data_IF_097055767164
#
_entry.id   IF_097055767164
#
_cell.length_a   1.000
_cell.length_b   1.000
_cell.length_c   1.000
_cell.angle_alpha   90.00
_cell.angle_beta   90.00
_cell.angle_gamma   90.00
#
_symmetry.space_group_name_H-M   'P 1'
#
loop_
_entity.id
_entity.type
_entity.pdbx_description
1 polymer ?
#
# COMPACT_ATOMS: atom_id res chain seq x y z
N UNK A 1 30.26 -1.87 -1.13
CA UNK A 1 29.73 -2.25 -2.20
C UNK A 1 28.47 -0.66 -1.28
N UNK A 2 28.04 0.15 -2.81
CA UNK A 2 26.84 0.79 -2.44
C UNK A 2 25.46 -0.29 -2.50
N UNK A 3 24.73 -0.03 -1.95
CA UNK A 3 23.08 -0.69 -2.62
C UNK A 3 22.97 -0.58 -3.94
N UNK A 4 22.97 0.53 -4.82
CA UNK A 4 22.96 0.65 -6.16
C UNK A 4 23.38 -0.66 -7.58
N UNK A 5 24.61 -0.94 -6.59
CA UNK A 5 25.35 -2.17 -7.24
C UNK A 5 24.82 -3.05 -6.76
N UNK A 6 24.59 -3.45 -5.25
CA UNK A 6 23.65 -4.78 -5.43
C UNK A 6 21.87 -4.82 -5.91
N UNK A 7 21.23 -4.01 -5.62
CA UNK A 7 20.68 -4.12 -6.37
C UNK A 7 20.24 -4.69 -8.32
N UNK A 8 20.94 -3.87 -8.16
CA UNK A 8 21.42 -3.87 -10.29
C UNK A 8 21.74 -5.23 -10.60
N UNK A 9 23.02 -6.08 -8.96
CA UNK A 9 23.29 -7.22 -9.69
C UNK A 9 22.49 -8.08 -9.75
N UNK A 10 21.22 -7.79 -8.28
CA UNK A 10 20.28 -9.14 -8.58
C UNK A 10 18.98 -8.94 -9.92
N UNK A 11 18.91 -7.61 -9.90
CA UNK A 11 17.88 -7.76 -11.46
C UNK A 11 18.23 -8.46 -12.27
N UNK A 12 20.09 -8.39 -12.77
CA UNK A 12 20.81 -8.73 -13.49
C UNK A 12 20.81 -10.67 -13.73
N UNK A 13 20.95 -11.18 -12.33
CA UNK A 13 20.93 -12.14 -11.60
C UNK A 13 19.44 -12.70 -11.60
N UNK A 14 18.46 -12.20 -12.29
CA UNK A 14 16.97 -12.51 -11.81
C UNK A 14 17.25 -13.13 -13.70
N UNK A 15 17.04 -11.62 -14.59
CA UNK A 15 17.20 -11.94 -16.03
C UNK A 15 18.22 -12.51 -16.48
N UNK A 16 19.11 -13.04 -15.82
CA UNK A 16 20.11 -13.79 -16.28
C UNK A 16 19.32 -15.54 -16.52
N UNK A 17 18.86 -15.66 -14.83
CA UNK A 17 18.28 -17.41 -14.54
C UNK A 17 17.34 -17.48 -15.46
N UNK A 18 15.73 -15.86 -16.02
CA UNK A 18 14.90 -16.19 -16.78
C UNK A 18 15.48 -16.81 -17.90
N UNK A 19 16.72 -16.07 -18.64
CA UNK A 19 17.00 -16.58 -19.93
C UNK A 19 17.95 -17.76 -19.49
N UNK A 20 18.41 -18.04 -18.85
CA UNK A 20 18.79 -19.47 -18.73
C UNK A 20 17.50 -20.77 -19.03
N UNK A 21 16.83 -20.37 -18.42
CA UNK A 21 15.17 -20.99 -18.13
C UNK A 21 15.11 -21.42 -19.60
N UNK A 22 14.89 -20.42 -20.86
CA UNK A 22 14.42 -20.24 -21.80
C UNK A 22 16.27 -21.08 -22.85
N UNK A 23 16.50 -21.53 -22.05
CA UNK A 23 18.14 -22.04 -23.19
C UNK A 23 18.79 -21.20 -23.77
N UNK A 24 19.54 -20.15 -23.03
CA UNK A 24 20.07 -19.58 -23.78
C UNK A 24 21.56 -19.07 -22.42
N UNK A 25 22.55 -19.80 -23.29
CA UNK A 25 23.52 -19.18 -22.59
C UNK A 25 24.68 -17.96 -23.01
N UNK A 26 24.82 -17.14 -21.17
CA UNK A 26 24.34 -15.93 -20.92
C UNK A 26 25.57 -15.18 -20.45
N UNK A 27 26.52 -14.41 -20.64
CA UNK A 27 27.40 -13.45 -20.36
C UNK A 27 27.23 -12.53 -20.04
N UNK A 28 27.88 -12.31 -18.80
CA UNK A 28 27.78 -10.82 -18.23
C UNK A 28 28.44 -10.34 -18.61
N UNK A 29 28.58 -8.66 -18.34
CA UNK A 29 29.59 -7.70 -18.42
C UNK A 29 30.00 -7.48 -19.99
N UNK A 30 29.08 -7.67 -20.89
CA UNK A 30 29.59 -7.96 -22.28
C UNK A 30 29.96 -6.56 -22.91
N UNK A 31 31.65 -6.38 -23.21
CA UNK A 31 32.51 -5.46 -23.24
C UNK A 31 32.48 -5.52 -25.19
N UNK A 32 32.08 -3.99 -25.38
CA UNK A 32 31.73 -3.89 -27.01
C UNK A 32 33.38 -3.30 -27.41
N UNK A 33 33.37 -4.04 -28.99
CA UNK A 33 34.68 -3.05 -29.39
C UNK A 33 35.06 -1.19 -29.24
N UNK A 34 33.88 -0.43 -29.06
CA UNK A 34 33.87 0.78 -28.51
C UNK A 34 34.15 0.89 -26.99
N UNK A 35 34.37 0.18 -26.03
CA UNK A 35 34.78 -0.33 -24.61
C UNK A 35 33.35 -0.34 -23.53
N UNK A 36 32.07 0.38 -24.33
CA UNK A 36 30.96 0.18 -23.45
C UNK A 36 30.89 -1.44 -23.30
N UNK A 37 30.05 -1.38 -22.14
CA UNK A 37 29.61 -2.29 -21.34
C UNK A 37 28.07 -3.02 -21.45
N UNK A 38 27.82 -3.94 -22.16
CA UNK A 38 26.52 -4.30 -22.12
C UNK A 38 25.88 -5.56 -20.81
N UNK A 39 25.41 -5.20 -20.05
CA UNK A 39 24.86 -6.07 -18.75
C UNK A 39 25.11 -7.51 -19.04
N UNK A 40 23.66 -7.87 -19.96
CA UNK A 40 23.70 -9.06 -20.40
C UNK A 40 23.39 -9.63 -21.58
N UNK A 41 24.18 -10.18 -21.92
CA UNK A 41 24.25 -10.61 -23.71
C UNK A 41 23.92 -12.51 -23.70
N UNK A 42 23.18 -12.85 -24.52
CA UNK A 42 22.54 -14.35 -24.34
C UNK A 42 22.44 -15.04 -25.75
N UNK A 43 23.03 -15.82 -25.59
CA UNK A 43 23.02 -16.42 -27.16
C UNK A 43 22.08 -18.15 -27.16
N UNK A 44 20.98 -18.00 -28.28
CA UNK A 44 20.85 -19.40 -28.25
C UNK A 44 20.43 -20.03 -30.08
N UNK A 45 21.16 -21.00 -30.21
CA UNK A 45 21.16 -21.05 -31.58
C UNK A 45 21.91 -20.13 -32.18
N UNK A 46 21.35 -19.76 -33.47
CA UNK A 46 21.27 -18.24 -33.98
C UNK A 46 21.18 -17.17 -33.73
N UNK A 47 20.07 -17.55 -32.48
CA UNK A 47 19.54 -16.27 -31.81
C UNK A 47 20.38 -15.71 -30.70
N UNK A 48 20.48 -14.01 -30.70
CA UNK A 48 21.36 -13.45 -30.18
C UNK A 48 20.22 -12.29 -29.09
N UNK A 49 20.49 -12.29 -27.83
CA UNK A 49 19.86 -11.44 -27.26
C UNK A 49 20.72 -10.38 -26.50
N UNK A 50 20.46 -8.53 -26.14
CA UNK A 50 20.66 -7.94 -25.56
C UNK A 50 20.46 -7.05 -24.72
N UNK A 51 20.36 -7.76 -23.46
CA UNK A 51 20.11 -6.92 -21.87
C UNK A 51 20.74 -6.28 -21.30
N UNK A 52 20.08 -4.67 -21.41
CA UNK A 52 20.54 -3.88 -20.60
C UNK A 52 19.63 -3.22 -19.43
N UNK A 53 20.19 -3.35 -18.30
CA UNK A 53 19.50 -3.06 -16.81
C UNK A 53 19.16 -1.34 -15.97
N UNK A 54 18.89 -0.67 -16.84
CA UNK A 54 18.61 0.55 -16.43
C UNK A 54 17.97 0.81 -15.12
N UNK A 55 18.99 1.66 -14.34
CA UNK A 55 18.56 1.61 -12.76
C UNK A 55 18.73 2.65 -12.80
N UNK A 56 19.82 4.03 -13.73
CA UNK A 56 20.32 5.26 -13.06
C UNK A 56 20.38 6.09 -14.12
N UNK A 57 20.37 5.61 -15.26
CA UNK A 57 20.98 5.97 -16.22
C UNK A 57 20.22 6.62 -17.82
N UNK A 58 20.21 7.62 -18.24
CA UNK A 58 20.18 8.06 -19.52
C UNK A 58 19.66 7.37 -20.32
N UNK A 59 18.80 6.71 -20.02
CA UNK A 59 17.72 5.71 -21.79
C UNK A 59 18.42 6.04 -22.46
N UNK A 60 18.62 7.63 -22.96
CA UNK A 60 18.87 7.68 -24.53
C UNK A 60 20.70 6.70 -24.79
N UNK A 61 21.10 7.15 -23.79
CA UNK A 61 22.30 6.12 -23.73
C UNK A 61 22.62 4.64 -23.71
N UNK A 62 21.62 4.17 -23.43
CA UNK A 62 21.32 2.88 -23.36
C UNK A 62 20.90 2.07 -24.79
N UNK A 63 19.81 2.94 -24.91
CA UNK A 63 19.44 2.91 -26.70
C UNK A 63 20.26 3.32 -28.01
N UNK A 64 21.57 4.32 -27.57
CA UNK A 64 22.30 4.60 -28.68
C UNK A 64 23.34 3.49 -28.17
N UNK A 65 23.93 2.76 -27.69
CA UNK A 65 24.34 1.46 -26.89
C UNK A 65 24.43 0.51 -27.76
N UNK A 66 22.44 -0.22 -27.54
CA UNK A 66 22.21 -0.69 -27.93
C UNK A 66 21.73 -1.18 -29.50
N UNK A 67 21.87 0.33 -29.82
CA UNK A 67 21.21 0.18 -31.27
C UNK A 67 22.50 0.01 -32.24
N UNK A 68 23.83 0.30 -31.90
CA UNK A 68 25.14 0.09 -32.30
C UNK A 68 24.92 -1.66 -32.13
N UNK A 69 25.19 -2.29 -30.66
CA UNK A 69 24.96 -3.59 -31.01
C UNK A 69 24.28 -4.87 -31.95
N UNK A 70 24.56 -5.58 -32.94
CA UNK A 70 24.08 -6.39 -34.09
C UNK A 70 23.54 -7.77 -33.02
N UNK A 71 22.36 -7.27 -32.18
CA UNK A 71 21.56 -8.77 -31.82
C UNK A 71 20.02 -8.63 -32.09
N UNK A 72 19.52 -9.84 -32.28
CA UNK A 72 18.06 -9.95 -32.89
C UNK A 72 17.04 -9.74 -32.01
N UNK A 73 17.67 -9.56 -30.64
CA UNK A 73 16.36 -9.59 -29.59
C UNK A 73 17.41 -8.20 -28.62
N UNK A 74 16.75 -6.83 -28.77
CA UNK A 74 16.81 -5.97 -27.59
C UNK A 74 16.12 -5.60 -26.88
N UNK A 75 16.70 -5.81 -25.67
CA UNK A 75 15.72 -5.47 -24.03
C UNK A 75 17.11 -4.07 -23.27
N UNK A 76 16.04 -3.22 -22.92
CA UNK A 76 16.21 -2.22 -22.00
C UNK A 76 15.13 -2.91 -20.60
N UNK A 77 15.70 -3.35 -19.13
CA UNK A 77 14.89 -3.30 -18.33
C UNK A 77 15.02 -2.14 -17.20
N UNK A 78 14.31 -1.41 -17.40
CA UNK A 78 14.09 -0.21 -16.34
C UNK A 78 13.39 -0.50 -15.31
N UNK A 79 13.95 0.00 -13.95
CA UNK A 79 13.25 -0.16 -13.17
C UNK A 79 12.17 1.03 -12.60
N UNK A 80 12.98 2.42 -13.17
CA UNK A 80 11.62 3.73 -12.82
C UNK A 80 10.67 3.19 -14.17
N UNK A 81 9.25 2.97 -13.76
CA UNK A 81 7.99 2.70 -14.40
C UNK A 81 7.76 4.24 -15.17
N UNK A 82 8.25 3.59 -16.71
CA UNK A 82 8.00 4.55 -17.74
C UNK A 82 7.02 3.11 -18.78
N UNK A 83 5.80 3.91 -19.45
CA UNK A 83 5.37 3.56 -20.95
C UNK A 83 6.09 3.86 -21.80
N UNK A 84 7.05 3.45 -22.12
CA UNK A 84 7.83 3.94 -23.25
C UNK A 84 8.24 2.72 -24.52
N UNK A 85 7.25 3.05 -25.59
CA UNK A 85 7.46 2.49 -26.58
C UNK A 85 8.59 2.15 -27.41
N UNK A 86 8.33 0.55 -28.17
CA UNK A 86 9.90 0.22 -28.28
C UNK A 86 10.22 1.11 -29.63
N UNK A 87 11.55 1.54 -29.40
CA UNK A 87 12.60 2.62 -29.79
C UNK A 87 13.59 1.95 -30.99
N UNK A 88 13.43 1.70 -32.01
CA UNK A 88 14.79 1.05 -33.21
C UNK A 88 14.75 -0.07 -32.73
N UNK A 89 13.28 -0.81 -32.61
CA UNK A 89 13.97 -2.45 -32.37
C UNK A 89 14.13 -3.01 -30.41
N UNK A 90 14.07 -1.70 -30.18
CA UNK A 90 14.62 -2.53 -28.29
C UNK A 90 12.94 -2.02 -27.75
N UNK A 91 12.86 -3.26 -26.88
CA UNK A 91 11.70 -3.71 -26.15
C UNK A 91 12.37 -3.08 -24.76
N UNK A 92 11.69 -1.89 -24.33
CA UNK A 92 11.62 -1.04 -23.32
C UNK A 92 10.87 -1.41 -22.26
N UNK A 93 11.11 -1.98 -21.26
CA UNK A 93 10.10 -2.99 -20.30
C UNK A 93 10.49 -3.20 -18.98
N UNK A 94 9.48 -3.39 -17.76
CA UNK A 94 9.75 -3.35 -16.88
C UNK A 94 10.37 -4.96 -16.25
N UNK A 95 10.65 -5.10 -15.01
CA UNK A 95 11.34 -6.36 -14.64
C UNK A 95 9.95 -7.79 -15.22
N UNK A 96 8.86 -7.63 -14.17
CA UNK A 96 8.04 -8.14 -14.78
C UNK A 96 7.35 -8.78 -16.43
N UNK A 97 7.43 -7.33 -17.31
CA UNK A 97 6.86 -7.59 -18.50
C UNK A 97 8.63 -7.76 -19.60
N UNK A 98 9.28 -8.23 -19.00
CA UNK A 98 10.69 -9.31 -19.40
C UNK A 98 10.35 -10.29 -19.95
N UNK A 99 9.86 -11.34 -18.91
CA UNK A 99 9.36 -12.89 -19.32
C UNK A 99 8.37 -12.52 -20.36
N UNK A 100 7.11 -12.42 -19.59
CA UNK A 100 6.21 -12.54 -20.98
C UNK A 100 6.42 -11.65 -22.44
N UNK A 101 7.13 -10.22 -22.25
CA UNK A 101 7.47 -10.10 -23.75
C UNK A 101 8.59 -10.91 -24.32
N UNK A 102 9.35 -11.65 -24.02
CA UNK A 102 10.49 -12.75 -24.43
C UNK A 102 9.75 -13.96 -24.86
N UNK A 103 8.99 -14.18 -23.80
CA UNK A 103 8.15 -15.52 -24.27
C UNK A 103 6.81 -15.44 -25.57
N UNK A 104 6.71 -14.42 -25.52
CA UNK A 104 5.93 -13.83 -26.75
C UNK A 104 6.86 -13.67 -27.96
N UNK A 105 7.86 -13.24 -28.44
CA UNK A 105 8.93 -13.12 -29.25
C UNK A 105 9.47 -14.49 -29.98
N UNK A 106 9.87 -15.38 -28.50
CA UNK A 106 10.35 -16.76 -28.84
C UNK A 106 9.14 -17.65 -29.04
N UNK A 107 7.60 -17.53 -29.07
CA UNK A 107 6.62 -18.02 -29.40
C UNK A 107 6.56 -19.16 -28.30
N UNK A 108 7.27 -18.96 -27.45
CA UNK A 108 6.82 -20.12 -26.09
C UNK A 108 5.67 -20.79 -26.02
N UNK A 109 5.66 -22.05 -26.01
CA UNK A 109 3.90 -22.71 -25.68
C UNK A 109 3.40 -22.09 -24.29
N UNK A 110 2.00 -22.01 -24.14
CA UNK A 110 1.18 -21.06 -23.02
C UNK A 110 1.32 -22.74 -22.25
N UNK A 111 1.59 -23.24 -21.72
CA UNK A 111 1.70 -24.78 -20.78
C UNK A 111 3.73 -24.95 -20.51
N UNK A 112 4.15 -23.81 -20.74
CA UNK A 112 5.64 -24.21 -20.51
C UNK A 112 5.57 -22.78 -19.52
N UNK A 113 6.33 -23.45 -18.30
CA UNK A 113 6.07 -23.31 -17.16
C UNK A 113 6.83 -21.59 -17.10
N UNK A 114 6.88 -20.48 -16.13
CA UNK A 114 7.79 -19.07 -16.34
C UNK A 114 8.70 -19.57 -15.58
N UNK A 115 9.75 -18.99 -15.76
CA UNK A 115 11.05 -18.53 -15.12
C UNK A 115 10.56 -17.77 -13.35
N UNK A 116 10.12 -16.88 -13.92
CA UNK A 116 9.87 -16.01 -12.47
C UNK A 116 9.08 -16.60 -11.52
N UNK A 117 8.35 -17.62 -11.48
CA UNK A 117 7.60 -18.64 -10.52
C UNK A 117 8.54 -19.25 -9.75
N UNK A 118 9.62 -19.22 -10.68
CA UNK A 118 10.72 -20.00 -9.97
C UNK A 118 11.64 -19.45 -9.08
N UNK A 119 12.15 -18.00 -9.14
CA UNK A 119 13.12 -17.41 -8.48
C UNK A 119 13.00 -16.39 -7.19
N UNK A 120 14.34 -16.70 -6.64
CA UNK A 120 14.06 -16.14 -5.34
C UNK A 120 13.59 -14.55 -5.14
N UNK A 121 12.74 -14.11 -4.30
CA UNK A 121 11.97 -12.65 -4.46
C UNK A 121 13.45 -11.97 -4.06
N UNK A 122 12.94 -10.39 -4.84
CA UNK A 122 13.63 -9.19 -4.41
C UNK A 122 13.98 -9.67 -2.70
N UNK A 123 15.22 -8.85 -2.40
CA UNK A 123 15.39 -9.13 -0.84
C UNK A 123 14.36 -8.32 0.08
N UNK A 124 14.03 -8.57 1.31
CA UNK A 124 12.52 -8.15 2.30
C UNK A 124 13.15 -7.11 2.45
N UNK A 125 12.27 -6.13 2.14
CA UNK A 125 12.07 -4.96 2.38
C UNK A 125 11.45 -5.14 3.99
N UNK A 126 12.04 -5.22 4.75
CA UNK A 126 11.55 -5.48 6.15
C UNK A 126 11.34 -4.32 7.36
N UNK A 127 12.33 -2.91 6.93
CA UNK A 127 12.40 -1.65 7.66
C UNK A 127 11.91 -0.80 6.71
N UNK A 128 11.64 0.27 7.07
CA UNK A 128 12.03 1.56 6.55
C UNK A 128 12.95 1.79 6.28
N UNK A 129 14.23 2.09 6.94
CA UNK A 129 15.98 2.06 6.00
C UNK A 129 15.70 1.48 4.62
N UNK A 130 15.54 0.04 5.18
CA UNK A 130 16.06 -0.76 4.43
C UNK A 130 14.96 -0.41 2.55
N UNK A 131 13.87 0.19 2.79
CA UNK A 131 13.34 0.53 1.79
C UNK A 131 13.81 2.23 0.83
N UNK A 132 13.98 2.90 1.77
CA UNK A 132 14.49 4.51 1.68
C UNK A 132 15.93 3.87 1.11
N UNK A 133 16.60 3.33 1.42
CA UNK A 133 18.32 2.95 0.84
C UNK A 133 17.83 2.10 -0.52
N UNK A 134 16.73 1.06 -0.65
CA UNK A 134 16.75 0.19 -2.04
C UNK A 134 16.32 1.63 -3.03
N UNK A 135 14.97 2.52 -2.41
CA UNK A 135 14.59 3.49 -3.66
C UNK A 135 15.50 4.69 -3.84
N UNK A 136 17.18 5.22 -2.74
CA UNK A 136 17.77 6.07 -3.00
C UNK A 136 19.23 5.35 -3.81
N UNK A 137 19.32 4.06 -3.61
CA UNK A 137 20.22 3.12 -4.45
C UNK A 137 19.93 3.06 -5.70
N UNK A 138 18.07 3.16 -6.11
CA UNK A 138 17.39 3.04 -7.66
C UNK A 138 17.32 4.50 -8.18
N UNK A 139 18.16 5.87 -7.35
CA UNK A 139 17.80 6.68 -7.68
C UNK A 139 16.41 7.36 -7.97
N UNK A 140 15.59 6.88 -6.95
CA UNK A 140 14.08 7.56 -7.19
C UNK A 140 13.48 7.52 -5.80
N UNK A 141 14.63 8.61 -4.67
CA UNK A 141 14.42 8.94 -3.52
C UNK A 141 13.27 10.02 -3.70
N UNK A 142 12.64 10.30 -4.48
CA UNK A 142 11.37 11.08 -4.43
C UNK A 142 10.19 10.26 -4.71
N UNK A 143 10.33 8.88 -4.53
CA UNK A 143 9.08 8.43 -4.61
C UNK A 143 9.00 7.60 -3.25
N UNK A 144 9.51 7.85 -2.62
CA UNK A 144 10.31 7.26 -1.03
C UNK A 144 8.20 7.39 -0.41
N UNK A 145 8.53 9.20 0.15
CA UNK A 145 7.44 9.71 0.48
C UNK A 145 5.90 9.11 0.02
N UNK A 146 5.35 9.24 -1.54
CA UNK A 146 4.48 9.07 -2.24
C UNK A 146 4.25 7.11 -1.83
N UNK A 147 5.20 6.27 -2.06
CA UNK A 147 5.03 5.29 -1.95
C UNK A 147 4.65 4.10 -0.44
N UNK A 148 5.08 5.25 0.62
CA UNK A 148 4.98 4.80 2.00
C UNK A 148 3.66 5.47 2.41
N UNK A 149 3.26 6.70 1.51
CA UNK A 149 1.53 6.83 1.97
C UNK A 149 0.48 6.00 1.00
N UNK A 150 0.77 5.96 -0.16
CA UNK A 150 0.42 4.45 -0.77
C UNK A 150 0.18 3.51 -0.33
N UNK A 151 1.45 2.63 0.32
CA UNK A 151 1.11 1.71 1.84
C UNK A 151 0.09 1.70 2.61
N UNK A 152 0.27 3.28 3.03
CA UNK A 152 -0.57 3.24 4.39
C UNK A 152 -1.97 3.42 4.55
N UNK A 153 -2.03 4.00 3.28
CA UNK A 153 -3.78 3.95 2.59
C UNK A 153 -3.97 3.27 2.50
N UNK A 154 -3.56 1.95 1.53
CA UNK A 154 -4.07 0.54 1.72
C UNK A 154 -4.51 -0.23 2.65
N UNK A 155 -3.30 0.20 3.41
CA UNK A 155 -3.43 -0.53 4.81
C UNK A 155 -4.41 0.00 5.47
N UNK A 156 -4.90 1.41 5.80
CA UNK A 156 -5.89 1.54 6.46
C UNK A 156 -7.05 1.46 5.68
N UNK A 157 -7.43 0.82 4.89
CA UNK A 157 -8.59 0.65 3.81
C UNK A 157 -8.93 -0.55 3.77
N UNK A 158 -8.06 -1.94 4.81
CA UNK A 158 -8.34 -2.84 5.13
C UNK A 158 -7.49 -3.91 4.39
N UNK A 159 -6.26 -3.14 3.55
CA UNK A 159 -5.28 -4.31 3.08
C UNK A 159 -5.30 -4.02 1.17
N UNK A 160 -6.37 -2.91 0.98
CA UNK A 160 -6.51 -2.50 -0.55
C UNK A 160 -6.92 -1.18 -1.11
N UNK A 161 -6.64 -0.71 -1.96
CA UNK A 161 -7.01 0.58 -2.19
C UNK A 161 -7.19 0.88 -3.64
N UNK A 162 -8.34 1.68 -4.07
CA UNK A 162 -8.27 1.92 -5.51
C UNK A 162 -7.37 2.99 -6.09
N UNK A 163 -7.31 2.46 -7.84
CA UNK A 163 -6.02 3.36 -7.86
C UNK A 163 -6.51 3.73 -9.44
N UNK A 164 -7.74 3.33 -9.76
CA UNK A 164 -8.14 3.76 -11.20
C UNK A 164 -9.67 3.00 -11.32
N UNK A 165 -10.57 4.23 -11.82
CA UNK A 165 -11.93 4.13 -12.37
C UNK A 165 -11.85 4.17 -14.07
N UNK A 166 -12.88 3.19 -14.76
CA UNK A 166 -12.95 3.09 -16.10
C UNK A 166 -14.56 2.68 -16.05
N UNK A 167 -15.01 3.85 -16.48
CA UNK A 167 -16.41 3.80 -17.14
C UNK A 167 -16.55 3.66 -19.18
N UNK A 168 -17.32 2.40 -19.55
CA UNK A 168 -17.12 2.20 -20.38
C UNK A 168 -18.24 1.47 -21.03
N UNK A 169 -19.85 2.17 -20.88
CA UNK A 169 -20.46 1.57 -21.03
C UNK A 169 -20.70 0.89 -23.05
N UNK A 170 -20.78 -0.51 -23.16
CA UNK A 170 -21.28 -0.97 -24.63
C UNK A 170 -22.28 -0.38 -25.32
N UNK A 171 -22.19 0.00 -26.32
CA UNK A 171 -21.30 -0.63 -27.78
C UNK A 171 -19.81 0.33 -27.99
N UNK A 172 -19.27 1.39 -27.27
CA UNK A 172 -18.05 2.37 -27.36
C UNK A 172 -17.30 1.70 -27.48
N UNK A 173 -16.21 2.17 -28.61
CA UNK A 173 -15.08 2.07 -28.67
C UNK A 173 -14.22 2.10 -27.64
N UNK A 174 -14.60 3.65 -26.75
CA UNK A 174 -13.39 3.70 -26.03
C UNK A 174 -14.15 4.32 -24.81
N UNK A 175 -13.67 4.11 -23.29
CA UNK A 175 -14.28 4.77 -22.06
C UNK A 175 -14.39 5.91 -22.48
N UNK A 176 -15.50 5.95 -21.78
CA UNK A 176 -16.12 7.49 -21.78
C UNK A 176 -15.31 8.67 -20.78
N UNK A 177 -15.52 7.96 -19.29
CA UNK A 177 -14.44 8.19 -18.40
C UNK A 177 -13.25 7.23 -18.10
N UNK A 178 -11.90 7.92 -18.08
CA UNK A 178 -11.33 6.76 -17.26
C UNK A 178 -10.37 8.02 -16.57
N UNK A 179 -10.35 7.98 -15.26
CA UNK A 179 -9.55 8.41 -13.98
C UNK A 179 -8.65 7.65 -13.00
N UNK A 180 -7.47 8.23 -13.22
CA UNK A 180 -6.35 8.10 -12.16
C UNK A 180 -6.79 8.55 -10.96
N UNK A 181 -6.61 7.73 -9.73
CA UNK A 181 -7.45 7.58 -8.46
C UNK A 181 -5.64 7.77 -7.86
N UNK A 182 -4.25 7.02 -8.13
CA UNK A 182 -3.27 7.07 -7.73
C UNK A 182 -2.42 7.12 -8.64
N UNK A 183 -1.03 7.63 -8.81
CA UNK A 183 -0.11 7.57 -9.62
C UNK A 183 0.56 6.08 -9.93
N UNK A 184 0.09 5.94 -11.33
CA UNK A 184 0.70 4.59 -11.99
C UNK A 184 2.49 4.62 -11.62
N UNK A 185 2.97 5.53 -11.22
CA UNK A 185 4.59 5.13 -11.03
C UNK A 185 4.70 4.37 -9.37
N UNK A 186 3.75 5.03 -8.60
CA UNK A 186 4.13 4.90 -7.57
C UNK A 186 3.29 3.28 -7.26
N UNK A 187 2.04 3.07 -7.84
CA UNK A 187 1.73 1.45 -8.00
C UNK A 187 2.59 0.96 -8.74
N UNK A 188 2.84 0.71 -9.86
CA UNK A 188 3.94 -0.20 -10.33
C UNK A 188 5.45 -0.26 -9.38
N UNK A 189 5.86 0.48 -9.11
CA UNK A 189 7.10 1.03 -8.09
C UNK A 189 6.90 -0.55 -6.81
N UNK A 190 5.06 0.02 -6.25
CA UNK A 190 4.97 -1.00 -5.25
C UNK A 190 4.37 -2.15 -5.31
N UNK A 191 3.96 -2.58 -6.95
CA UNK A 191 4.21 -4.28 -7.56
C UNK A 191 5.60 -4.40 -7.58
N UNK A 192 6.41 -4.41 -8.17
CA UNK A 192 7.81 -4.86 -9.27
C UNK A 192 8.16 -4.51 -7.65
N UNK A 193 8.34 -4.09 -6.76
CA UNK A 193 9.01 -4.15 -5.01
C UNK A 193 8.12 -5.53 -4.39
N UNK A 194 7.47 -6.22 -5.28
CA UNK A 194 6.50 -7.40 -4.09
C UNK A 194 6.02 -6.84 -3.03
N UNK A 195 5.34 -5.62 -2.63
CA UNK A 195 4.72 -4.82 -1.73
C UNK A 195 3.32 -4.95 -1.92
N UNK A 196 2.79 -5.04 -3.10
CA UNK A 196 1.60 -5.37 -3.82
C UNK A 196 1.35 -6.05 -4.98
N UNK A 197 -0.47 -6.47 -4.94
CA UNK A 197 -0.39 -7.52 -6.10
C UNK A 197 -1.59 -6.43 -6.94
N UNK A 198 -1.19 -5.84 -8.19
CA UNK A 198 -2.87 -5.21 -8.95
C UNK A 198 -3.61 -6.18 -9.24
N UNK A 199 -5.00 -5.53 -9.02
CA UNK A 199 -6.31 -6.40 -9.03
C UNK A 199 -7.20 -6.11 -10.48
N UNK A 200 -7.07 -7.17 -11.00
CA UNK A 200 -7.92 -6.74 -12.36
C UNK A 200 -9.32 -6.72 -12.04
N UNK A 201 -9.55 -5.61 -11.00
CA UNK A 201 -11.09 -4.86 -10.79
C UNK A 201 -11.15 -5.57 -9.58
N UNK A 202 -10.92 -4.40 -8.72
CA UNK A 202 -11.61 -4.40 -6.81
C UNK A 202 -13.56 -4.72 -7.23
N UNK A 203 -13.85 -3.91 -8.07
CA UNK A 203 -15.26 -3.57 -7.90
C UNK A 203 -16.18 -3.53 -9.68
N UNK A 204 -17.12 -3.19 -9.67
CA UNK A 204 -18.27 -3.09 -10.53
C UNK A 204 -17.80 -3.93 -11.94
N UNK A 205 -18.51 -3.49 -12.89
CA UNK A 205 -18.40 -3.96 -14.60
C UNK A 205 -18.14 -2.57 -14.93
N UNK A 206 -17.76 -2.72 -16.18
CA UNK A 206 -17.48 -1.09 -17.42
C UNK A 206 -19.37 -0.35 -17.59
N UNK A 207 -19.95 -1.04 -17.50
CA UNK A 207 -20.98 -0.29 -17.42
C UNK A 207 -21.70 0.53 -16.68
N UNK A 208 -21.19 0.48 -15.30
CA UNK A 208 -21.62 1.03 -14.12
C UNK A 208 -20.23 1.45 -13.77
N UNK A 209 -19.12 1.52 -14.04
CA UNK A 209 -18.19 1.60 -13.27
C UNK A 209 -16.95 0.74 -12.83
N UNK A 210 -16.33 0.36 -13.47
CA UNK A 210 -15.24 0.10 -12.84
C UNK A 210 -14.24 0.14 -11.96
N UNK A 211 -14.19 -0.25 -10.85
CA UNK A 211 -13.14 0.12 -10.10
C UNK A 211 -11.85 -0.88 -9.95
N UNK A 212 -10.61 -0.91 -10.37
CA UNK A 212 -9.16 -1.07 -10.21
C UNK A 212 -8.25 -0.87 -8.94
N UNK A 213 -7.65 -1.41 -8.40
CA UNK A 213 -6.94 -1.25 -7.96
C UNK A 213 -6.02 -2.14 -7.06
N UNK A 214 -5.05 -1.77 -6.06
CA UNK A 214 -3.89 -3.03 -5.40
C UNK A 214 -4.38 -3.49 -4.08
N UNK A 215 -4.06 -4.56 -4.24
CA UNK A 215 -4.10 -5.56 -3.17
C UNK A 215 -2.44 -5.35 -2.08
N UNK A 216 -2.57 -5.40 -1.11
CA UNK A 216 -1.20 -5.22 -0.38
C UNK A 216 -0.65 -6.90 0.23
N UNK A 217 0.26 -7.01 -0.22
CA UNK A 217 1.54 -8.32 0.24
C UNK A 217 1.50 -8.44 1.90
N UNK A 218 1.99 -9.48 2.70
CA UNK A 218 2.17 -9.29 3.73
C UNK A 218 3.38 -8.48 3.81
N UNK A 219 4.31 -8.26 3.02
CA UNK A 219 5.46 -7.54 3.22
C UNK A 219 5.14 -5.99 3.04
N UNK A 220 4.11 -5.78 2.27
CA UNK A 220 3.68 -4.46 2.38
C UNK A 220 2.52 -4.04 3.68
N UNK A 221 1.89 -4.72 3.97
CA UNK A 221 1.15 -4.49 5.15
C UNK A 221 2.43 -4.47 6.26
N UNK A 222 3.44 -5.25 6.36
CA UNK A 222 4.46 -4.81 7.54
C UNK A 222 5.10 -3.69 7.59
N UNK A 223 5.13 -3.57 5.97
CA UNK A 223 6.07 -2.32 6.09
C UNK A 223 5.09 -0.75 6.24
N UNK A 224 3.99 -1.02 5.97
CA UNK A 224 2.51 0.29 6.26
C UNK A 224 2.84 0.13 7.69
N UNK A 225 2.53 -1.36 8.64
CA UNK A 225 2.51 -1.06 9.62
C UNK A 225 4.14 -0.38 10.79
N UNK A 226 5.31 -0.31 9.97
CA UNK A 226 6.04 0.02 10.53
C UNK A 226 6.25 2.12 10.47
N UNK A 227 5.54 2.27 8.69
CA UNK A 227 5.49 3.40 8.64
C UNK A 227 4.48 4.05 9.51
N UNK A 228 3.21 3.73 10.05
CA UNK A 228 2.57 3.63 10.79
C UNK A 228 3.34 3.92 12.26
N UNK A 229 3.58 2.99 12.75
CA UNK A 229 4.43 3.49 13.88
C UNK A 229 5.58 4.77 14.16
N UNK A 230 6.24 4.87 13.05
CA UNK A 230 7.17 5.99 12.98
C UNK A 230 6.67 7.66 12.81
N UNK A 231 5.14 7.59 11.91
CA UNK A 231 3.99 8.71 11.70
C UNK A 231 3.68 8.95 13.32
N UNK A 232 2.92 8.00 14.56
CA UNK A 232 2.71 8.04 15.45
C UNK A 232 3.67 8.63 16.37
N UNK A 233 5.02 8.50 16.71
CA UNK A 233 6.31 9.09 17.07
C UNK A 233 6.64 10.69 16.80
N UNK A 234 6.87 10.48 15.67
CA UNK A 234 6.64 11.86 14.95
C UNK A 234 5.79 13.10 15.28
N UNK A 235 4.14 12.67 15.08
CA UNK A 235 3.43 13.67 15.78
C UNK A 235 2.93 13.06 17.01
N UNK A 236 3.34 12.42 17.95
CA UNK A 236 3.33 12.08 19.19
C UNK A 236 2.76 13.40 20.00
N UNK A 237 3.29 14.83 20.20
CA UNK A 237 2.63 15.63 21.00
C UNK A 237 1.90 16.66 20.39
N UNK A 238 1.50 16.62 18.66
CA UNK A 238 0.14 16.85 18.02
C UNK A 238 -0.71 16.36 18.44
N UNK A 239 -0.44 14.66 18.42
CA UNK A 239 -2.17 13.65 18.98
C UNK A 239 -2.57 13.96 20.34
N UNK A 240 -1.58 14.34 21.15
CA UNK A 240 -1.84 14.19 22.77
C UNK A 240 -2.63 15.56 22.61
N UNK A 241 -2.47 16.55 22.30
CA UNK A 241 -3.07 18.12 22.39
C UNK A 241 -4.31 17.97 21.85
N UNK A 242 -4.50 17.54 20.64
CA UNK A 242 -6.01 17.18 20.42
C UNK A 242 -6.68 16.56 20.68
N UNK A 243 -5.93 15.46 21.59
CA UNK A 243 -6.99 14.57 22.48
C UNK A 243 -7.08 15.25 23.43
N UNK A 244 -6.42 15.78 24.39
CA UNK A 244 -6.81 16.75 25.59
C UNK A 244 -7.99 17.73 25.73
N UNK A 245 -8.69 18.00 24.34
CA UNK A 245 -9.97 18.60 24.38
C UNK A 245 -11.13 17.30 24.68
N UNK A 246 -11.61 17.15 25.62
CA UNK A 246 -13.16 16.58 25.83
C UNK A 246 -13.20 15.57 25.34
N UNK A 247 -14.49 14.75 25.80
CA UNK A 247 -15.22 13.63 25.78
C UNK A 247 -14.39 12.54 24.74
N UNK A 248 -13.85 12.59 24.55
CA UNK A 248 -13.45 11.28 23.39
C UNK A 248 -12.87 10.08 23.38
N UNK A 249 -12.70 9.96 25.05
CA UNK A 249 -12.54 8.56 25.78
C UNK A 249 -13.96 7.88 25.50
N UNK A 250 -14.95 8.08 25.83
CA UNK A 250 -16.05 6.96 25.32
C UNK A 250 -16.22 6.61 24.04
N UNK A 251 -16.12 7.96 23.09
CA UNK A 251 -16.12 6.85 21.88
C UNK A 251 -15.05 6.51 21.26
N UNK A 252 -13.88 6.60 21.77
CA UNK A 252 -12.48 5.31 21.09
C UNK A 252 -12.94 4.57 22.11
N UNK A 253 -12.88 4.27 23.38
CA UNK A 253 -13.16 3.01 24.08
C UNK A 253 -15.16 2.02 22.93
N UNK A 254 -15.85 2.89 22.64
CA UNK A 254 -16.76 2.34 21.49
C UNK A 254 -15.86 1.58 20.34
N UNK A 255 -14.85 2.38 19.87
CA UNK A 255 -14.44 2.02 19.02
C UNK A 255 -13.37 0.79 18.88
N UNK A 256 -12.87 1.01 20.21
CA UNK A 256 -11.30 -0.12 20.79
C UNK A 256 -12.78 -1.64 20.95
N UNK A 257 -13.40 -1.75 21.25
CA UNK A 257 -14.37 -2.92 21.41
C UNK A 257 -15.25 -3.29 20.34
N UNK A 258 -15.04 -2.28 19.19
CA UNK A 258 -15.75 -3.00 17.88
C UNK A 258 -14.86 -4.18 17.00
N UNK A 259 -13.67 -4.47 17.99
CA UNK A 259 -12.18 -5.17 17.51
C UNK A 259 -12.28 -5.95 16.81
N UNK A 260 -13.53 -6.76 15.87
CA UNK A 260 -13.55 -7.62 14.26
C UNK A 260 -13.79 -6.92 13.27
N UNK A 261 -14.16 -5.67 13.19
CA UNK A 261 -14.22 -5.35 11.58
C UNK A 261 -13.35 -4.18 11.40
N UNK A 262 -12.54 -4.07 10.39
CA UNK A 262 -11.96 -2.81 9.67
C UNK A 262 -13.13 -1.87 9.38
N UNK A 263 -13.21 -0.59 10.35
CA UNK A 263 -14.24 0.17 10.38
C UNK A 263 -14.29 1.24 8.67
N UNK A 264 -15.56 0.65 8.06
CA UNK A 264 -16.28 1.38 6.62
C UNK A 264 -16.94 1.98 7.38
N UNK A 265 -17.41 3.63 7.73
CA UNK A 265 -18.25 4.02 8.04
C UNK A 265 -19.45 3.80 6.73
N UNK A 266 -20.54 3.47 7.19
CA UNK A 266 -21.52 3.73 6.19
C UNK A 266 -22.84 4.86 6.67
N UNK A 267 -23.21 5.53 6.44
CA UNK A 267 -24.31 6.63 6.43
C UNK A 267 -25.11 6.14 7.72
N UNK A 268 -25.87 7.45 8.36
CA UNK A 268 -26.17 7.56 9.72
C UNK A 268 -27.16 6.70 9.85
N UNK A 269 -27.74 5.89 9.47
CA UNK A 269 -28.82 4.75 10.22
C UNK A 269 -28.30 3.56 10.59
N UNK A 270 -27.24 2.83 10.10
CA UNK A 270 -27.23 1.68 10.82
C UNK A 270 -26.12 1.42 12.18
N UNK A 271 -25.63 3.04 12.31
CA UNK A 271 -24.32 3.14 13.62
C UNK A 271 -25.06 3.49 14.60
N UNK A 272 -25.98 4.32 14.72
CA UNK A 272 -27.27 4.44 15.94
C UNK A 272 -27.86 3.19 16.53
N UNK A 273 -28.04 2.36 15.51
CA UNK A 273 -28.55 1.05 15.48
C UNK A 273 -27.68 -0.45 15.87
N UNK A 274 -25.99 0.07 15.45
CA UNK A 274 -25.23 -1.12 15.94
C UNK A 274 -24.41 -0.43 17.22
N UNK A 275 -24.33 0.97 17.57
CA UNK A 275 -23.91 1.06 19.00
C UNK A 275 -25.17 1.04 19.94
N UNK A 276 -26.52 1.04 19.21
CA UNK A 276 -27.70 0.90 20.45
C UNK A 276 -27.82 -0.91 20.78
N UNK A 277 -27.32 -1.14 18.97
CA UNK A 277 -27.13 -2.69 19.70
C UNK A 277 -26.26 -3.06 20.46
N UNK A 278 -24.83 -2.81 20.72
CA UNK A 278 -23.77 -2.79 21.80
C UNK A 278 -24.14 -2.71 22.64
N UNK A 279 -24.73 -0.96 23.16
CA UNK A 279 -24.88 -0.59 24.13
C UNK A 279 -26.75 -1.20 24.97
N UNK A 280 -27.24 -2.29 23.88
CA UNK A 280 -28.29 -2.68 24.56
C UNK A 280 -27.85 -3.80 24.68
N UNK A 281 -26.99 -5.09 23.94
CA UNK A 281 -26.19 -5.98 24.07
C UNK A 281 -24.95 -6.16 25.53
N UNK A 282 -25.07 -4.91 25.70
CA UNK A 282 -23.92 -4.17 26.70
C UNK A 282 -24.86 -4.01 28.02
N UNK A 283 -26.08 -3.69 27.90
CA UNK A 283 -27.05 -3.43 28.80
C UNK A 283 -28.46 -4.38 28.83
N UNK A 284 -28.38 -5.43 28.05
CA UNK A 284 -29.64 -6.67 28.37
C UNK A 284 -28.78 -7.85 28.81
N UNK A 285 -28.16 -7.66 29.80
CA UNK A 285 -27.60 -8.70 30.74
C UNK A 285 -28.16 -8.21 32.59
N UNK A 286 -29.66 -7.82 32.71
CA UNK A 286 -30.43 -7.24 33.75
C UNK A 286 -29.85 -5.67 34.44
N UNK A 287 -30.74 -4.65 33.65
CA UNK A 287 -30.31 -3.20 33.40
C UNK A 287 -30.99 -2.78 35.44
N UNK A 288 -32.04 -3.95 35.71
CA UNK A 288 -32.24 -3.53 37.21
C UNK A 288 -31.55 -3.75 38.19
N UNK A 289 -30.32 -4.21 37.93
CA UNK A 289 -29.11 -5.04 39.05
C UNK A 289 -28.23 -4.30 39.03
N UNK A 290 -28.17 -2.99 37.89
CA UNK A 290 -26.81 -2.52 37.38
C UNK A 290 -25.86 -2.02 38.54
N UNK A 291 -27.00 -1.28 40.13
CA UNK A 291 -25.71 -0.69 40.87
C UNK A 291 -25.25 -1.69 41.91
N UNK A 292 -25.66 -3.11 41.85
CA UNK A 292 -25.27 -4.10 42.19
C UNK A 292 -24.34 -4.74 42.08
N UNK A 293 -23.81 -4.83 40.73
CA UNK A 293 -22.81 -5.39 39.92
C UNK A 293 -21.64 -5.30 40.07
N UNK A 294 -20.01 -6.24 40.81
CA UNK A 294 -18.78 -5.05 40.50
C UNK A 294 -18.08 -4.96 39.75
N UNK A 295 -19.02 -4.06 38.31
CA UNK A 295 -18.13 -3.75 37.47
C UNK A 295 -17.26 -2.30 37.30
N UNK A 296 -16.42 -2.40 36.70
CA UNK A 296 -15.30 -1.22 36.52
C UNK A 296 -16.45 0.39 36.68
N UNK A 297 -16.18 1.07 37.48
CA UNK A 297 -16.89 2.88 37.38
C UNK A 297 -16.90 3.21 35.85
N UNK A 298 -16.29 2.74 35.03
CA UNK A 298 -15.61 3.13 33.63
C UNK A 298 -17.26 2.88 32.68
N UNK A 299 -17.61 1.05 33.36
CA UNK A 299 -18.94 1.08 32.10
C UNK A 299 -19.85 1.50 32.44
N UNK A 300 -19.95 2.24 33.85
CA UNK A 300 -21.24 2.77 34.39
C UNK A 300 -21.33 3.94 33.74
N UNK A 301 -20.11 4.57 33.49
CA UNK A 301 -19.71 6.15 32.68
C UNK A 301 -20.27 6.02 31.44
N UNK A 302 -19.90 4.66 30.51
CA UNK A 302 -20.17 4.79 29.51
C UNK A 302 -21.77 4.54 29.52
N UNK A 303 -22.85 3.51 29.84
CA UNK A 303 -23.71 3.56 29.86
C UNK A 303 -24.54 4.83 30.29
N UNK A 304 -24.14 5.47 31.52
CA UNK A 304 -24.32 6.93 31.73
C UNK A 304 -24.26 8.31 30.28
N UNK A 305 -23.09 8.12 29.57
CA UNK A 305 -23.05 8.79 28.21
C UNK A 305 -23.69 8.18 27.25
N UNK A 306 -24.40 7.58 26.50
CA UNK A 306 -24.91 7.13 25.65
C UNK A 306 -26.28 7.89 25.29
N UNK A 307 -26.48 8.76 26.47
CA UNK A 307 -27.25 9.87 26.07
C UNK A 307 -27.41 11.09 25.35
N UNK A 308 -25.85 11.22 24.99
CA UNK A 308 -25.03 12.35 24.22
C UNK A 308 -24.14 11.93 23.02
N UNK A 309 -24.68 10.28 22.84
CA UNK A 309 -23.98 9.90 21.30
C UNK A 309 -23.84 10.41 20.65
N UNK A 310 -25.03 11.13 19.77
CA UNK A 310 -23.89 11.91 18.30
C UNK A 310 -23.42 13.04 18.96
N UNK A 311 -23.75 13.88 20.13
CA UNK A 311 -22.76 14.63 20.10
C UNK A 311 -21.27 14.58 20.41
N UNK A 312 -21.02 13.42 21.41
CA UNK A 312 -19.92 12.33 21.56
C UNK A 312 -19.50 11.69 20.01
N UNK A 313 -20.50 11.61 18.83
CA UNK A 313 -20.04 11.58 17.74
C UNK A 313 -19.38 12.56 16.85
N UNK A 314 -19.99 13.79 16.73
CA UNK A 314 -19.72 14.46 15.85
C UNK A 314 -18.30 15.27 16.79
N UNK A 315 -18.40 15.41 18.10
CA UNK A 315 -16.26 15.59 18.35
C UNK A 315 -15.46 14.24 17.73
N UNK A 316 -16.09 13.58 18.01
CA UNK A 316 -15.12 12.28 17.53
C UNK A 316 -14.46 12.47 16.09
N UNK A 317 -15.26 12.38 15.49
CA UNK A 317 -15.27 12.49 14.14
C UNK A 317 -14.47 13.80 13.64
N UNK A 318 -15.17 14.94 14.03
CA UNK A 318 -14.15 16.55 13.95
C UNK A 318 -12.42 16.06 14.93
N UNK A 319 -12.61 15.56 15.82
CA UNK A 319 -10.88 14.72 16.13
C UNK A 319 -10.19 14.66 15.44
N UNK A 320 -10.59 13.55 14.30
CA UNK A 320 -10.15 12.66 13.62
C UNK A 320 -9.78 13.33 12.18
N UNK A 321 -11.00 14.12 11.92
CA UNK A 321 -10.63 15.02 10.97
C UNK A 321 -9.32 15.80 11.05
N UNK A 322 -9.18 16.41 12.67
CA UNK A 322 -7.86 17.28 12.80
C UNK A 322 -7.00 16.70 12.97
N UNK A 323 -6.82 15.30 13.18
CA UNK A 323 -5.90 14.36 13.27
C UNK A 323 -5.58 13.91 11.36
N UNK A 324 -6.00 14.22 11.05
CA UNK A 324 -5.77 14.38 8.94
C UNK A 324 -4.72 14.41 8.63
N UNK A 325 -4.04 15.50 9.13
CA UNK A 325 -2.62 16.13 9.05
C UNK A 325 -1.34 15.23 9.51
N UNK A 326 -1.74 14.26 10.63
CA UNK A 326 -0.76 13.66 10.80
C UNK A 326 -0.22 12.03 9.56
N UNK A 327 -1.17 12.21 8.67
CA UNK A 327 -1.17 10.91 7.70
C UNK A 327 -1.75 9.64 8.68
N UNK A 328 -2.32 9.48 9.86
CA UNK A 328 -2.60 8.64 10.69
C UNK A 328 -4.27 8.31 10.16
N UNK A 329 -4.74 9.85 9.81
CA UNK A 329 -6.30 9.47 9.55
C UNK A 329 -6.40 9.69 7.70
N UNK A 330 -7.36 9.16 7.30
CA UNK A 330 -7.87 9.09 5.85
C UNK A 330 -9.05 9.62 5.90
N UNK A 331 -9.85 10.59 5.32
CA UNK A 331 -11.14 10.26 4.75
C UNK A 331 -10.89 10.47 2.91
N UNK A 332 -11.80 9.36 2.74
CA UNK A 332 -11.81 8.82 1.86
C UNK A 332 -13.43 9.12 1.61
N UNK A 333 -13.67 9.64 0.09
CA UNK A 333 -14.98 9.45 -0.78
C UNK A 333 -15.13 8.49 -1.16
N UNK A 334 -14.16 7.34 -0.81
CA UNK A 334 -14.57 5.94 -1.00
C UNK A 334 -14.20 4.79 -0.20
N UNK A 335 -15.26 4.02 -0.02
CA UNK A 335 -14.93 2.94 0.85
C UNK A 335 -13.85 1.69 0.40
N UNK A 336 -13.49 0.86 1.37
CA UNK A 336 -12.40 -0.04 0.86
C UNK A 336 -12.92 -0.99 -0.51
N UNK A 337 -14.05 -0.69 -0.62
CA UNK A 337 -14.33 -1.20 -2.00
C UNK A 337 -14.43 -0.90 -3.54
N UNK A 338 -14.17 0.98 -3.22
CA UNK A 338 -14.01 1.55 -4.12
C UNK A 338 -15.78 2.46 -4.25
N UNK A 339 -16.31 2.31 -3.88
CA UNK A 339 -17.67 2.38 -3.66
C UNK A 339 -17.64 3.84 -3.25
N UNK A 340 -18.61 4.55 -3.54
CA UNK A 340 -18.52 6.13 -3.27
C UNK A 340 -19.47 6.39 -2.10
N UNK A 341 -19.05 7.43 -1.19
CA UNK A 341 -19.45 7.66 0.40
C UNK A 341 -20.27 8.68 0.44
N UNK A 342 -21.57 8.94 0.90
CA UNK A 342 -22.37 10.45 0.54
C UNK A 342 -21.84 11.18 1.89
N UNK A 343 -21.53 10.67 2.92
CA UNK A 343 -20.29 11.62 3.46
C UNK A 343 -18.87 11.61 4.03
N UNK A 344 -18.58 10.63 3.36
CA UNK A 344 -17.25 10.29 3.00
C UNK A 344 -16.73 8.74 4.48
N UNK A 345 -15.68 8.14 4.08
CA UNK A 345 -15.43 7.32 4.92
C UNK A 345 -14.18 7.62 5.72
N UNK A 346 -14.18 7.47 7.25
CA UNK A 346 -12.77 8.27 7.65
C UNK A 346 -12.04 6.53 8.20
N UNK A 347 -11.14 6.66 7.97
CA UNK A 347 -10.07 5.69 8.44
C UNK A 347 -9.31 6.17 9.73
N UNK A 348 -8.99 5.26 10.53
CA UNK A 348 -8.16 5.29 11.38
C UNK A 348 -6.72 4.28 11.30
N UNK A 349 -5.49 4.92 11.90
CA UNK A 349 -4.53 3.75 11.93
C UNK A 349 -5.11 2.90 13.17
N UNK A 350 -4.53 2.25 13.71
CA UNK A 350 -4.43 1.23 14.48
C UNK A 350 -3.69 1.42 15.44
N UNK A 351 -2.52 2.17 15.29
CA UNK A 351 -1.56 2.12 16.28
C UNK A 351 -1.65 3.88 16.75
N UNK A 352 -2.36 4.52 16.16
CA UNK A 352 -3.21 5.51 16.44
C UNK A 352 -4.00 5.65 17.45
N UNK A 353 -4.85 4.37 17.20
CA UNK A 353 -6.22 4.44 18.50
C UNK A 353 -5.30 3.94 20.17
N UNK A 354 -4.62 2.74 19.82
CA UNK A 354 -4.21 2.45 20.79
C UNK A 354 -3.14 3.56 21.49
N UNK A 355 -2.73 4.59 20.68
CA UNK A 355 -1.46 5.41 21.60
C UNK A 355 -2.67 6.41 22.10
N UNK A 356 -4.17 7.13 21.87
CA UNK A 356 -4.92 7.81 22.19
C UNK A 356 -5.07 6.85 23.34
N UNK A 357 -5.78 5.82 23.35
CA UNK A 357 -6.21 4.75 24.51
C UNK A 357 -5.35 4.75 25.60
N UNK A 358 -4.38 4.83 25.37
CA UNK A 358 -2.77 4.63 26.55
C UNK A 358 -2.68 5.66 27.22
N UNK A 359 -2.51 6.69 26.26
CA UNK A 359 -2.31 7.60 27.26
C UNK A 359 -3.46 8.79 27.52
N UNK A 360 -4.91 8.20 27.45
CA UNK A 360 -5.96 8.56 27.77
C UNK A 360 -5.98 7.65 29.14
N UNK A 361 -5.77 6.29 29.30
CA UNK A 361 -5.65 5.51 30.19
C UNK A 361 -4.62 6.31 31.00
N UNK A 362 -3.76 6.16 31.18
CA UNK A 362 -2.65 7.14 32.06
C UNK A 362 -2.88 8.41 32.72
N UNK A 363 -3.39 9.31 31.55
CA UNK A 363 -4.36 10.82 31.84
C UNK A 363 -4.90 10.07 32.97
N UNK A 364 -6.26 9.52 33.11
CA UNK A 364 -7.26 8.84 33.75
C UNK A 364 -6.87 8.35 35.59
N UNK A 365 -5.62 7.39 35.27
CA UNK A 365 -5.09 6.58 36.24
C UNK A 365 -4.23 7.95 36.97
N UNK A 366 -3.37 8.71 36.67
CA UNK A 366 -2.91 9.81 37.47
C UNK A 366 -4.13 10.57 38.14
N UNK A 367 -5.34 11.16 37.29
CA UNK A 367 -6.37 12.30 37.85
C UNK A 367 -7.03 11.23 39.10
N UNK A 368 -7.15 9.73 38.92
CA UNK A 368 -7.97 8.76 40.26
C UNK A 368 -6.61 9.16 41.27
N UNK A 369 -5.40 8.64 41.31
CA UNK A 369 -4.61 9.03 42.53
C UNK A 369 -4.07 10.36 42.59
N UNK A 370 -4.61 11.37 42.17
CA UNK A 370 -4.93 12.86 42.71
C UNK A 370 -5.96 12.49 43.67
N UNK A 371 -6.94 12.05 43.46
CA UNK A 371 -8.43 12.51 43.78
C UNK A 371 -8.48 11.73 45.18
N UNK A 372 -7.40 10.68 45.50
CA UNK A 372 -7.56 10.06 46.27
C UNK A 372 -8.45 8.63 46.83
N UNK A 373 -9.09 8.41 45.41
CA UNK A 373 -9.94 7.14 45.87
C UNK A 373 -9.15 6.17 45.44
N UNK A 374 -9.48 5.45 46.62
CA UNK A 374 -8.68 3.94 46.98
C UNK A 374 -8.99 2.84 45.82
N UNK A 375 -7.74 2.69 44.60
CA UNK A 375 -7.64 0.95 44.38
C UNK A 375 -8.43 0.19 44.89
N UNK A 376 -9.79 -0.04 44.36
CA UNK A 376 -10.02 -1.50 44.74
C UNK A 376 -10.10 -2.64 43.65
#
# INVERSE_FOLDING_TARGET
MSHRSEFHGRVVEIIEAILRHYGFSVQREYRLPTGERIDLVGQKDSLTIAVEVSITSDLAKDIDKLSKFNADLKFIVVVKPYEIPTINGIYIVDLEGFEPRLRKLLKVPLDYPPALASLPPLPPLSSLDEFENVLEGLGIKEFVEPALKLLLKAHLMGGQVPTRFVYWPYPLEKPIVERMLEDPRVINLLVTLGLAHDEYGIHGNYQEGKVFGITLTDKGVSLAKAYEKHLVNEHRYEIVNVVKSKPLISFITALACLRGASLVYPPKRNYVDALAHVGFLLAIRDIDRVSELPYPSELIYFCISAFNLPKIHNEGVKTLKDLERTGLVLISPYDFKGRACEDSCIYASTELLKFICNSLYKDSVAKLEESGIPKN
#
